data_IF_444116165192
#
_entry.id   IF_444116165192
#
_cell.length_a   1.000
_cell.length_b   1.000
_cell.length_c   1.000
_cell.angle_alpha   90.00
_cell.angle_beta   90.00
_cell.angle_gamma   90.00
#
_symmetry.space_group_name_H-M   'P 1'
#
loop_
_entity.id
_entity.type
_entity.pdbx_description
1 polymer ?
#
# COMPACT_ATOMS: atom_id res chain seq x y z
N UNK A 1 -14.06 10.20 -3.45
CA UNK A 1 -12.22 10.63 -4.04
C UNK A 1 -11.85 9.50 -3.99
N UNK A 2 -10.69 9.16 -4.63
CA UNK A 2 -9.94 7.62 -4.58
C UNK A 2 -10.55 6.29 -5.50
N UNK A 3 -11.91 6.92 -5.77
CA UNK A 3 -12.72 5.50 -6.43
C UNK A 3 -11.58 4.77 -7.89
N UNK A 4 -10.72 5.60 -8.17
CA UNK A 4 -9.63 4.71 -9.17
C UNK A 4 -8.80 3.74 -8.54
N UNK A 5 -8.93 3.51 -7.14
CA UNK A 5 -7.85 2.77 -6.69
C UNK A 5 -8.75 1.19 -6.71
N UNK A 6 -9.69 0.98 -6.65
CA UNK A 6 -10.22 -0.21 -7.13
C UNK A 6 -9.84 -0.88 -8.61
N UNK A 7 -9.13 -0.01 -9.54
CA UNK A 7 -8.89 -1.05 -10.79
C UNK A 7 -7.37 -1.22 -10.40
N UNK A 8 -6.79 -1.16 -9.20
CA UNK A 8 -5.59 -1.86 -9.25
C UNK A 8 -6.50 -3.16 -8.39
N UNK A 9 -7.21 -4.11 -8.29
CA UNK A 9 -7.53 -5.15 -8.40
C UNK A 9 -7.14 -5.92 -9.68
N UNK A 10 -7.11 -5.37 -10.92
CA UNK A 10 -6.87 -6.19 -12.16
C UNK A 10 -5.42 -5.99 -12.34
N UNK A 11 -4.85 -6.88 -12.20
CA UNK A 11 -2.88 -7.29 -12.35
C UNK A 11 -2.43 -6.91 -13.25
N UNK A 12 -3.24 -6.67 -14.27
CA UNK A 12 -3.20 -6.00 -15.42
C UNK A 12 -2.65 -4.72 -15.17
N UNK A 13 -3.43 -4.11 -14.88
CA UNK A 13 -3.87 -2.33 -14.72
C UNK A 13 -2.56 -2.06 -13.49
N UNK A 14 -2.15 -3.43 -12.74
CA UNK A 14 -1.31 -2.75 -12.13
C UNK A 14 0.07 -3.46 -12.44
N UNK A 15 0.69 -3.93 -13.25
CA UNK A 15 1.53 -4.04 -14.17
C UNK A 15 2.21 -2.64 -15.08
N UNK A 16 1.05 -1.89 -15.13
CA UNK A 16 1.24 -0.72 -15.93
C UNK A 16 1.46 0.60 -14.86
N UNK A 17 1.29 0.28 -13.82
CA UNK A 17 1.17 1.25 -13.06
C UNK A 17 1.03 0.94 -11.57
N UNK A 18 2.76 0.40 -11.28
CA UNK A 18 3.03 -0.06 -10.30
C UNK A 18 3.64 0.93 -9.01
N UNK A 19 3.52 2.13 -9.36
CA UNK A 19 3.89 3.26 -8.91
C UNK A 19 3.49 4.09 -8.31
N UNK A 20 3.28 5.24 -7.20
CA UNK A 20 2.91 6.38 -6.84
C UNK A 20 3.97 7.37 -6.31
N UNK A 21 3.93 8.59 -6.55
CA UNK A 21 4.80 10.06 -6.30
C UNK A 21 3.94 10.51 -5.30
N UNK A 22 4.59 10.78 -4.45
CA UNK A 22 3.90 11.84 -3.49
C UNK A 22 5.15 13.09 -3.39
N UNK A 23 4.65 14.06 -4.07
CA UNK A 23 5.26 15.58 -3.78
C UNK A 23 4.79 16.29 -2.43
N UNK A 24 6.06 16.72 -1.74
CA UNK A 24 5.96 17.75 -0.60
C UNK A 24 6.63 18.95 -1.36
N UNK A 25 6.74 20.06 -0.81
CA UNK A 25 7.25 21.29 -0.94
C UNK A 25 8.40 21.11 -1.91
N UNK A 26 9.35 20.45 -1.68
CA UNK A 26 10.70 20.03 -1.95
C UNK A 26 11.09 18.88 -2.48
N UNK A 27 10.12 17.93 -2.12
CA UNK A 27 10.11 16.62 -2.56
C UNK A 27 9.60 15.75 -3.28
N UNK A 28 9.72 15.25 -4.21
CA UNK A 28 9.25 13.53 -4.44
C UNK A 28 10.01 12.47 -4.20
N UNK A 29 8.89 11.97 -3.40
CA UNK A 29 8.55 10.48 -3.07
C UNK A 29 8.48 9.65 -3.60
N UNK A 30 8.98 8.42 -4.32
CA UNK A 30 8.57 7.07 -5.14
C UNK A 30 8.20 6.18 -4.41
N UNK A 31 7.26 6.00 -4.37
CA UNK A 31 7.14 4.55 -3.65
C UNK A 31 6.19 3.43 -4.70
N UNK A 32 6.43 2.43 -4.23
CA UNK A 32 6.26 0.80 -5.39
C UNK A 32 4.93 0.05 -4.17
N UNK A 33 4.08 -0.24 -5.26
CA UNK A 33 3.01 -0.73 -4.86
C UNK A 33 3.49 -2.54 -4.28
N UNK A 34 2.89 -2.90 -3.52
CA UNK A 34 3.13 -4.27 -3.23
C UNK A 34 2.16 -5.57 -2.68
N UNK A 35 1.26 -4.55 -2.45
CA UNK A 35 -0.32 -5.34 -2.02
C UNK A 35 -1.33 -4.86 -1.90
N UNK A 36 -2.46 -5.14 -2.57
CA UNK A 36 -3.70 -4.78 -2.53
C UNK A 36 -4.75 -5.69 -2.13
N UNK A 37 -5.52 -4.61 -1.00
CA UNK A 37 -6.47 -6.14 -0.68
C UNK A 37 -7.77 -5.25 -0.14
N UNK A 38 -9.25 -5.76 -0.09
CA UNK A 38 -10.21 -5.64 0.33
C UNK A 38 -9.87 -5.93 2.06
N UNK A 39 -10.60 -4.91 2.49
CA UNK A 39 -10.23 -4.80 4.29
C UNK A 39 -11.20 -4.58 4.98
N UNK A 40 -12.05 -5.34 5.92
CA UNK A 40 -13.51 -4.84 6.32
C UNK A 40 -12.88 -3.90 7.52
N UNK A 41 -13.79 -2.68 7.51
CA UNK A 41 -13.55 -1.92 8.01
C UNK A 41 -13.61 -2.28 9.90
N UNK A 42 -12.57 -1.49 10.32
CA UNK A 42 -12.01 -1.98 12.15
C UNK A 42 -10.87 -2.92 12.04
N UNK A 43 -10.83 -3.46 11.03
CA UNK A 43 -9.44 -4.19 11.69
C UNK A 43 -7.97 -3.22 11.43
N UNK A 44 -6.77 -4.03 11.93
CA UNK A 44 -5.90 -3.45 12.06
C UNK A 44 -4.90 -2.80 11.11
N UNK A 45 -5.38 -2.86 10.34
CA UNK A 45 -4.71 -2.17 8.73
C UNK A 45 -4.40 -0.55 8.68
N UNK A 46 -5.22 0.29 9.82
CA UNK A 46 -5.03 1.16 10.45
C UNK A 46 -4.12 1.82 11.39
N UNK A 47 -3.37 1.05 11.86
CA UNK A 47 -2.33 0.93 12.75
C UNK A 47 -1.06 1.70 12.37
N UNK A 48 -0.34 3.05 12.61
CA UNK A 48 0.65 4.00 12.25
C UNK A 48 1.76 3.58 13.14
N UNK A 49 3.10 4.38 12.86
CA UNK A 49 4.07 4.35 13.78
C UNK A 49 4.79 2.63 14.39
N UNK A 50 4.42 2.10 13.62
CA UNK A 50 5.54 0.29 13.23
C UNK A 50 7.02 0.98 13.97
N UNK A 51 7.58 0.73 14.48
CA UNK A 51 9.28 0.26 14.50
C UNK A 51 9.78 -0.65 13.71
N UNK A 52 11.14 -1.07 13.17
CA UNK A 52 11.51 -2.04 12.28
C UNK A 52 11.77 -2.91 13.25
N UNK A 53 11.37 -4.32 12.91
CA UNK A 53 10.98 -5.52 13.95
C UNK A 53 10.31 -6.45 14.07
N UNK A 54 10.05 -7.24 14.55
CA UNK A 54 9.25 -8.68 14.08
C UNK A 54 7.80 -8.35 14.06
N UNK A 55 6.97 -7.59 14.66
CA UNK A 55 5.58 -6.94 14.63
C UNK A 55 5.61 -6.49 13.69
N UNK A 56 6.57 -5.72 12.73
CA UNK A 56 5.78 -4.68 11.79
C UNK A 56 6.19 -5.89 10.13
N UNK A 57 7.21 -6.83 10.64
CA UNK A 57 7.65 -7.85 9.65
C UNK A 57 6.24 -8.59 9.52
N UNK A 58 5.52 -8.90 10.67
CA UNK A 58 4.66 -9.98 10.72
C UNK A 58 2.90 -8.98 9.99
N UNK A 59 3.32 -7.93 10.19
CA UNK A 59 2.35 -6.95 9.55
C UNK A 59 2.45 -6.99 8.09
N UNK A 60 3.68 -6.54 7.69
CA UNK A 60 3.72 -6.40 6.07
C UNK A 60 3.57 -7.79 5.50
N UNK A 61 4.19 -8.94 5.85
CA UNK A 61 3.60 -10.48 5.60
C UNK A 61 2.43 -10.43 5.28
N UNK A 62 1.42 -10.28 6.95
CA UNK A 62 -0.17 -10.13 6.29
C UNK A 62 -0.68 -9.32 4.85
N UNK A 63 0.29 -7.90 4.73
CA UNK A 63 -0.24 -7.28 3.32
C UNK A 63 -0.09 -8.59 2.48
N UNK A 64 1.16 -8.82 2.23
CA UNK A 64 1.59 -9.84 1.06
C UNK A 64 0.80 -10.83 1.34
N UNK A 65 0.49 -11.69 2.42
CA UNK A 65 -0.71 -13.06 1.98
C UNK A 65 -2.20 -12.68 2.12
N UNK A 66 -2.32 -11.68 1.90
CA UNK A 66 -3.82 -10.70 2.00
C UNK A 66 -4.03 -10.29 0.50
N UNK A 67 -3.23 -9.82 0.02
CA UNK A 67 -2.73 -9.31 -1.32
C UNK A 67 -3.68 -9.89 -2.39
N UNK A 68 -4.35 -9.01 -3.03
CA UNK A 68 -5.59 -10.12 -4.46
C UNK A 68 -4.63 -11.00 -5.47
N UNK A 69 -3.44 -10.50 -5.97
CA UNK A 69 -2.75 -11.66 -6.18
C UNK A 69 -1.48 -11.07 -5.48
N UNK A 70 -0.69 -11.84 -6.26
CA UNK A 70 1.36 -12.05 -5.85
C UNK A 70 2.00 -10.81 -6.54
N UNK A 71 2.06 -9.68 -6.36
CA UNK A 71 3.00 -8.75 -6.92
C UNK A 71 4.67 -9.56 -7.00
N UNK A 72 5.03 -10.41 -6.34
CA UNK A 72 6.32 -10.86 -6.59
C UNK A 72 7.05 -9.96 -5.35
N UNK A 73 7.00 -8.77 -4.84
CA UNK A 73 7.37 -7.97 -4.07
C UNK A 73 7.50 -8.41 -2.54
N UNK A 74 8.38 -8.49 -1.72
CA UNK A 74 8.58 -8.72 -0.26
C UNK A 74 9.24 -7.54 -0.11
N UNK A 75 8.54 -6.27 0.70
CA UNK A 75 8.59 -5.85 1.76
C UNK A 75 9.33 -5.82 2.92
N UNK A 76 10.45 -5.36 3.31
CA UNK A 76 10.95 -5.79 4.71
C UNK A 76 10.56 -4.40 5.64
N UNK A 77 10.39 -4.84 6.85
CA UNK A 77 10.38 -3.97 8.30
C UNK A 77 11.30 -3.17 8.24
N UNK A 78 12.32 -2.71 7.20
CA UNK A 78 13.20 -1.41 7.45
C UNK A 78 12.98 -0.49 6.29
N UNK A 79 11.83 -1.09 5.72
CA UNK A 79 11.16 -0.02 4.49
C UNK A 79 9.88 0.63 5.23
N UNK A 80 10.14 1.92 5.18
CA UNK A 80 8.90 2.91 4.87
C UNK A 80 7.82 2.33 4.20
N UNK A 81 6.47 1.64 4.53
CA UNK A 81 5.43 1.93 3.98
C UNK A 81 4.49 3.05 4.09
N UNK A 82 3.64 3.06 2.86
CA UNK A 82 2.54 4.19 2.81
C UNK A 82 1.36 3.19 2.07
N UNK A 83 -0.09 3.28 3.51
CA UNK A 83 -1.19 3.23 3.03
C UNK A 83 -2.07 3.80 2.33
N UNK A 84 -3.03 3.72 1.49
CA UNK A 84 -4.17 4.18 0.63
C UNK A 84 -5.48 3.58 0.62
N UNK A 85 -6.01 3.98 1.37
CA UNK A 85 -7.47 3.82 1.84
C UNK A 85 -9.00 4.54 0.75
N UNK A 86 -9.48 3.63 0.68
CA UNK A 86 -10.97 4.44 0.29
C UNK A 86 -11.75 3.33 0.34
N UNK A 87 -12.98 4.43 1.07
CA UNK A 87 -14.22 3.40 1.18
C UNK A 87 -15.44 3.86 0.37
N UNK A 88 -15.62 2.10 0.03
CA UNK A 88 -16.58 1.81 -1.08
C UNK A 88 -17.95 2.47 -0.72
N UNK A 89 -18.21 3.58 -0.53
CA UNK A 89 -19.78 4.29 -0.57
C UNK A 89 -20.78 3.27 0.94
N UNK A 90 -22.05 2.54 0.96
CA UNK A 90 -22.22 1.91 2.07
C UNK A 90 -21.61 0.80 2.32
N UNK A 91 -20.74 0.06 1.90
CA UNK A 91 -20.36 -1.27 1.93
C UNK A 91 -18.98 -1.00 3.50
N UNK A 92 -19.02 -2.41 4.10
CA UNK A 92 -18.39 -2.43 4.94
C UNK A 92 -17.04 -2.89 4.48
N UNK A 93 -16.28 -2.60 3.87
CA UNK A 93 -14.95 -3.21 3.08
C UNK A 93 -14.51 -2.00 2.33
N UNK A 94 -12.69 -1.45 2.63
CA UNK A 94 -12.45 -1.04 2.31
C UNK A 94 -11.34 -1.08 0.93
N UNK A 95 -10.87 -0.46 0.30
CA UNK A 95 -9.78 -0.91 -0.87
C UNK A 95 -8.17 -0.29 0.07
N UNK A 96 -7.59 -1.20 -0.03
CA UNK A 96 -6.25 -0.66 0.60
C UNK A 96 -5.03 -0.76 -0.64
N UNK A 97 -4.21 0.05 -0.37
CA UNK A 97 -3.01 -0.05 -1.29
C UNK A 97 -2.01 0.18 -0.35
N UNK A 98 -0.95 -0.89 -0.37
CA UNK A 98 0.60 -1.30 0.57
C UNK A 98 1.70 -0.48 -0.43
N UNK A 99 2.36 0.32 0.05
CA UNK A 99 3.16 0.63 -0.90
C UNK A 99 4.61 0.97 -0.49
N UNK A 100 5.50 0.20 -0.63
CA UNK A 100 7.30 0.60 -0.58
C UNK A 100 7.94 1.89 -0.55
N UNK A 101 8.65 2.66 0.20
CA UNK A 101 9.68 3.73 -0.39
C UNK A 101 10.59 3.32 -1.15
N UNK A 102 11.10 3.68 -2.37
CA UNK A 102 11.77 3.00 -2.79
C UNK A 102 13.29 4.48 -3.40
N UNK A 103 12.38 5.29 -3.49
CA UNK A 103 13.53 6.54 -3.93
C UNK A 103 13.46 8.20 -3.96
N UNK A 104 13.77 8.81 -3.84
CA UNK A 104 13.95 10.37 -3.15
C UNK A 104 14.24 11.03 -4.77
N UNK A 105 13.43 12.27 -5.03
CA UNK A 105 14.36 13.24 -5.98
C UNK A 105 14.41 14.08 -5.31
N UNK A 106 15.44 15.37 -5.28
CA UNK A 106 15.34 17.09 -4.75
C UNK A 106 14.94 17.38 -6.65
N UNK A 107 14.02 18.33 -6.23
CA UNK A 107 13.09 19.53 -6.94
C UNK A 107 14.39 20.41 -7.32
#
# INVERSE_FOLDING_TARGET
>A
MFGSLKKYKDEGFWKKNQYFTVYTESTAYRYQIFSYENAIVGSNVYKVGYQPGEEYQTFIDEMVKNSDFDTGIRSKSSNKILTLSTVQGMDTANDLLFMRYVSIHRK
#
